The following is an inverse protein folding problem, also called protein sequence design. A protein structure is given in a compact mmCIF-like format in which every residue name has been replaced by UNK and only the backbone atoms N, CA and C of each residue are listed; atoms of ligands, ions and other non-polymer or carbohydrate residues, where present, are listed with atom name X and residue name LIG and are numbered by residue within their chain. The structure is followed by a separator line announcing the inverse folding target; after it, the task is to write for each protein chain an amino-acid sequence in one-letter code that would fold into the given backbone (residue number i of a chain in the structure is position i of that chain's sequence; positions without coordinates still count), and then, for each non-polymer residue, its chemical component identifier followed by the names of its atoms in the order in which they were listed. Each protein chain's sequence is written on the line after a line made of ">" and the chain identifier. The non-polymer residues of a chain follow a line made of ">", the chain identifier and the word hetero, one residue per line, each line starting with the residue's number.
data_IF_036357453388
#
_entry.id   IF_036357453388
#
_cell.length_a   1.000
_cell.length_b   1.000
_cell.length_c   1.000
_cell.angle_alpha   90.00
_cell.angle_beta   90.00
_cell.angle_gamma   90.00
#
_symmetry.space_group_name_H-M   'P 1'
#
loop_
_entity.id
_entity.type
_entity.pdbx_description
1 polymer ?
#
# COMPACT_ATOMS: atom_id res chain seq x y z
N UNK A 1 -1.18 0.81 25.79
CA UNK A 1 -1.36 1.89 25.13
C UNK A 1 -0.11 2.00 24.45
N UNK A 2 0.15 1.74 23.13
CA UNK A 2 1.50 1.87 22.70
C UNK A 2 1.99 3.21 22.33
N UNK A 3 2.76 3.82 22.50
CA UNK A 3 3.10 5.07 21.96
C UNK A 3 4.01 5.33 21.05
N UNK A 4 3.34 5.46 19.95
CA UNK A 4 4.00 5.84 18.67
C UNK A 4 5.43 6.88 18.55
N UNK A 5 6.68 6.44 18.42
CA UNK A 5 7.17 7.88 18.26
C UNK A 5 6.83 8.54 16.84
N UNK A 6 6.61 9.85 16.26
CA UNK A 6 6.20 10.22 15.14
C UNK A 6 6.83 9.52 13.77
N UNK A 7 8.47 9.32 14.40
CA UNK A 7 9.30 8.78 12.92
C UNK A 7 8.80 7.02 12.23
N UNK A 8 7.74 6.72 13.83
CA UNK A 8 7.88 5.25 13.65
C UNK A 8 6.11 5.32 12.52
N UNK A 9 5.57 6.19 13.00
CA UNK A 9 4.17 6.84 12.43
C UNK A 9 4.38 6.88 11.38
N UNK A 10 5.26 7.96 10.65
CA UNK A 10 5.91 8.41 9.00
C UNK A 10 6.10 7.12 8.53
N UNK A 11 6.95 6.06 8.82
CA UNK A 11 7.63 5.02 8.49
C UNK A 11 5.92 4.05 8.09
N UNK A 12 5.29 3.84 9.00
CA UNK A 12 3.80 2.54 9.25
C UNK A 12 3.40 3.57 7.92
N UNK A 13 3.12 4.73 7.76
CA UNK A 13 2.60 5.26 6.82
C UNK A 13 2.57 5.03 5.29
N UNK A 14 4.43 5.27 5.12
CA UNK A 14 4.86 5.08 3.92
C UNK A 14 5.13 3.28 3.49
N UNK A 15 5.17 2.81 4.73
CA UNK A 15 4.96 1.57 4.30
C UNK A 15 3.32 1.18 3.85
N UNK A 16 2.41 1.24 4.52
CA UNK A 16 1.21 0.95 4.31
C UNK A 16 0.58 1.44 2.53
N UNK A 17 1.30 2.72 2.36
CA UNK A 17 1.14 3.50 0.82
C UNK A 17 1.93 2.49 0.12
N UNK A 18 2.72 2.14 0.31
CA UNK A 18 3.85 0.94 -0.83
C UNK A 18 2.69 -0.19 -0.78
N UNK A 19 2.71 -0.53 -0.04
CA UNK A 19 1.55 -2.28 -0.06
C UNK A 19 0.44 -2.21 -0.47
N UNK A 20 -0.43 -0.91 -0.37
CA UNK A 20 -2.02 -0.81 -1.04
C UNK A 20 -1.33 -0.62 -2.63
N UNK A 21 -0.44 0.08 -2.95
CA UNK A 21 -0.47 0.88 -4.44
C UNK A 21 0.25 -0.59 -5.06
N UNK A 22 1.07 -1.54 -4.29
CA UNK A 22 1.78 -2.49 -5.04
C UNK A 22 0.52 -4.05 -5.04
N UNK A 23 -0.61 -3.92 -3.99
CA UNK A 23 -1.84 -4.96 -4.12
C UNK A 23 -3.06 -4.30 -5.04
N UNK A 24 -2.71 -3.21 -5.31
CA UNK A 24 -3.99 -2.65 -5.98
C UNK A 24 -3.36 -3.10 -7.55
N UNK A 25 -1.99 -2.59 -7.66
CA UNK A 25 -1.58 -2.83 -9.24
C UNK A 25 -1.25 -4.66 -9.37
N UNK A 26 -1.12 -5.54 -8.52
CA UNK A 26 -0.86 -6.98 -8.63
C UNK A 26 -2.86 -7.37 -9.09
N UNK A 27 -3.67 -6.54 -8.40
CA UNK A 27 -5.20 -6.62 -8.63
C UNK A 27 -5.80 -6.34 -9.77
N UNK A 28 -5.69 -5.11 -10.11
CA UNK A 28 -6.15 -4.60 -11.09
C UNK A 28 -5.31 -4.59 -12.46
N UNK A 29 -3.80 -4.64 -12.64
CA UNK A 29 -3.28 -4.92 -13.41
C UNK A 29 -2.51 -5.88 -13.97
N UNK A 30 -2.37 -6.33 -13.02
CA UNK A 30 -1.92 -8.28 -13.60
C UNK A 30 -2.43 -9.12 -13.13
N UNK A 31 -3.94 -9.03 -12.59
CA UNK A 31 -4.86 -10.19 -12.41
C UNK A 31 -4.24 -11.21 -11.39
N UNK A 32 -3.41 -11.23 -10.38
CA UNK A 32 -2.75 -11.91 -10.35
C UNK A 32 -2.79 -11.37 -8.56
N UNK A 33 -4.01 -11.15 -7.57
CA UNK A 33 -3.42 -10.79 -6.51
C UNK A 33 -2.59 -12.26 -5.87
N UNK A 34 -1.48 -11.85 -4.77
CA UNK A 34 -1.08 -12.71 -4.04
C UNK A 34 -1.40 -12.57 -1.93
N UNK A 35 -1.90 -11.88 -1.90
CA UNK A 35 -3.14 -11.70 -0.99
C UNK A 35 -4.67 -11.94 -1.10
N UNK A 36 -5.41 -12.02 -0.14
CA UNK A 36 -6.73 -12.30 -0.02
C UNK A 36 -7.16 -10.76 -0.13
N UNK A 37 -8.63 -10.40 -0.65
CA UNK A 37 -9.52 -9.21 -0.44
C UNK A 37 -9.49 -8.60 1.11
N UNK A 38 -10.07 -9.23 1.89
CA UNK A 38 -9.98 -9.53 3.00
C UNK A 38 -8.86 -8.80 3.75
N UNK A 39 -7.58 -9.39 3.46
CA UNK A 39 -6.14 -8.93 3.71
C UNK A 39 -6.23 -7.52 3.35
N UNK A 40 -5.97 -7.03 2.22
CA UNK A 40 -5.81 -5.90 1.69
C UNK A 40 -6.91 -4.81 1.73
N UNK A 41 -8.06 -5.32 2.17
CA UNK A 41 -8.95 -4.25 2.78
C UNK A 41 -8.58 -3.93 4.32
N UNK A 42 -8.16 -4.73 5.22
CA UNK A 42 -7.19 -4.71 6.22
C UNK A 42 -6.40 -3.57 6.55
N UNK A 43 -5.65 -3.85 5.60
CA UNK A 43 -4.41 -2.37 5.37
C UNK A 43 -4.87 -1.16 4.87
N UNK A 44 -5.85 -1.19 3.97
CA UNK A 44 -6.32 -0.01 3.52
C UNK A 44 -6.92 0.67 4.80
N UNK A 45 -7.56 -0.18 5.34
CA UNK A 45 -8.38 0.38 6.63
C UNK A 45 -7.57 1.01 7.35
N UNK A 46 -6.16 0.11 7.82
CA UNK A 46 -5.37 0.83 8.76
C UNK A 46 -4.66 2.10 8.07
N UNK A 47 -4.11 2.68 6.85
CA UNK A 47 -3.78 3.34 6.26
C UNK A 47 -4.71 4.86 6.05
N UNK A 48 -6.12 4.69 6.28
CA UNK A 48 -7.46 5.71 6.19
C UNK A 48 -7.22 5.82 7.83
N UNK A 49 -7.25 4.66 8.85
CA UNK A 49 -6.95 5.36 10.00
C UNK A 49 -5.89 5.87 10.56
N UNK A 50 -4.48 5.50 10.04
CA UNK A 50 -3.20 5.89 10.30
C UNK A 50 -3.19 7.66 9.71
N UNK A 51 -4.06 8.05 8.49
CA UNK A 51 -3.66 9.34 7.66
C UNK A 51 -5.03 10.48 8.73
N UNK A 52 -6.04 9.94 9.19
CA UNK A 52 -6.86 10.39 9.98
C UNK A 52 -6.31 10.46 11.26
N UNK A 53 -6.10 9.81 12.34
CA UNK A 53 -5.76 9.94 13.22
C UNK A 53 -3.95 10.80 13.60
N UNK A 54 -3.35 10.65 12.44
CA UNK A 54 -1.93 11.83 12.37
C UNK A 54 -2.22 12.44 11.46
N UNK A 55 -2.61 13.29 10.70
CA UNK A 55 -2.95 13.81 9.31
C UNK A 55 -1.71 14.19 9.18
N UNK A 56 -0.87 15.17 9.86
CA UNK A 56 0.46 15.88 9.97
C UNK A 56 1.50 15.53 9.48
N UNK A 57 1.90 14.25 10.33
CA UNK A 57 2.63 13.51 10.35
C UNK A 57 2.57 12.58 8.86
N UNK A 58 1.07 12.04 8.22
CA UNK A 58 0.61 11.51 7.25
C UNK A 58 1.55 12.77 5.79
N UNK A 59 0.77 14.48 6.05
CA UNK A 59 1.47 15.02 5.19
C UNK A 59 2.81 15.56 4.67
N UNK A 60 3.65 14.84 5.81
CA UNK A 60 4.81 15.20 6.13
C UNK A 60 5.78 13.97 5.32
N UNK A 61 4.99 12.65 4.94
CA UNK A 61 5.65 11.75 4.05
C UNK A 61 5.27 11.87 2.47
N UNK A 62 6.54 12.35 2.27
CA UNK A 62 6.65 12.89 0.53
C UNK A 62 6.22 11.61 -0.37
N UNK A 63 6.05 9.87 0.11
CA UNK A 63 5.74 9.41 -0.80
C UNK A 63 4.35 8.88 -1.29
N UNK A 64 4.05 9.24 -2.76
CA UNK A 64 2.86 9.70 -3.25
C UNK A 64 1.99 9.69 -2.71
N UNK A 65 2.57 11.17 -1.78
CA UNK A 65 1.76 12.25 -1.28
C UNK A 65 0.31 12.27 -2.05
N UNK A 66 0.23 13.21 -2.93
CA UNK A 66 -1.26 13.58 -3.88
C UNK A 66 -1.44 12.42 -3.43
N UNK A 67 -1.98 11.22 -4.62
CA UNK A 67 -2.93 10.18 -5.00
C UNK A 67 -3.36 9.69 -3.61
N UNK A 68 -2.51 9.70 -2.06
CA UNK A 68 -2.86 9.47 -0.72
C UNK A 68 -3.62 10.26 -0.11
N UNK A 69 -3.11 12.01 -0.61
CA UNK A 69 -4.27 12.67 -0.15
C UNK A 69 -5.64 11.98 0.03
N UNK A 70 -6.12 12.05 -1.35
CA UNK A 70 -7.36 11.29 -1.42
C UNK A 70 -7.82 10.26 -1.22
N UNK A 71 -7.06 9.48 -0.66
CA UNK A 71 -7.51 7.60 -0.64
C UNK A 71 -8.19 7.52 0.72
N UNK A 72 -9.37 7.38 0.31
CA UNK A 72 -10.40 7.35 1.39
C UNK A 72 -11.45 6.52 1.71
N UNK A 73 -10.93 5.66 0.00
CA UNK A 73 -11.94 3.63 -0.18
C UNK A 73 -10.65 3.02 -0.12
N UNK A 74 -11.37 1.63 0.38
CA UNK A 74 -10.18 0.56 0.56
C UNK A 74 -9.90 0.02 -1.02
N UNK A 75 -10.72 0.63 -1.71
CA UNK A 75 -10.32 -0.23 -3.28
C UNK A 75 -9.22 0.07 -3.84
N UNK A 76 -8.74 1.13 -3.49
CA UNK A 76 -7.32 1.54 -4.33
C UNK A 76 -7.14 1.77 -5.74
N UNK A 77 -8.28 1.72 -6.40
CA UNK A 77 -8.58 1.80 -7.94
C UNK A 77 -8.03 3.15 -8.69
N UNK A 78 -8.41 4.33 -7.95
CA UNK A 78 -7.94 5.69 -8.13
C UNK A 78 -6.07 5.90 -8.24
N UNK A 79 -5.33 4.89 -7.70
CA UNK A 79 -3.67 4.99 -7.37
C UNK A 79 -3.22 4.93 -8.47
N UNK A 80 -2.21 5.22 -8.34
CA UNK A 80 -1.17 5.55 -9.66
C UNK A 80 -0.32 4.09 -10.27
N UNK A 81 -1.40 2.97 -10.74
CA UNK A 81 -1.15 1.71 -11.07
C UNK A 81 -0.38 1.33 -12.25
N UNK A 82 0.26 2.73 -12.28
CA UNK A 82 1.47 2.57 -13.90
C UNK A 82 2.71 3.16 -13.19
N UNK A 83 2.72 3.28 -12.04
CA UNK A 83 3.72 3.52 -11.07
C UNK A 83 5.52 2.86 -11.28
N UNK A 84 6.38 3.03 -12.31
CA UNK A 84 7.40 2.24 -12.49
C UNK A 84 8.12 1.52 -11.94
N UNK A 85 8.23 2.19 -10.47
CA UNK A 85 9.25 1.32 -9.58
C UNK A 85 8.20 0.09 -9.03
N UNK A 86 6.85 0.64 -8.35
CA UNK A 86 5.75 -0.25 -7.41
C UNK A 86 5.38 -1.73 -8.89
N UNK A 87 5.15 -1.09 -10.11
CA UNK A 87 5.09 -2.03 -11.33
C UNK A 87 6.10 -3.13 -11.03
N UNK A 88 7.79 -2.69 -11.16
CA UNK A 88 8.62 -3.75 -11.49
C UNK A 88 8.67 -4.30 -9.79
N UNK A 89 8.26 -3.88 -8.69
CA UNK A 89 7.94 -4.61 -7.02
C UNK A 89 6.70 -5.79 -7.95
N UNK A 90 5.83 -5.80 -7.89
CA UNK A 90 4.37 -6.07 -8.18
C UNK A 90 5.17 -7.56 -8.87
N UNK A 91 5.96 -7.05 -10.08
CA UNK A 91 6.75 -8.27 -10.96
C UNK A 91 7.31 -9.05 -10.04
N UNK A 92 8.09 -8.51 -9.30
CA UNK A 92 9.12 -9.17 -8.82
C UNK A 92 8.57 -10.47 -7.85
N UNK A 93 7.62 -9.99 -7.12
CA UNK A 93 6.55 -10.39 -6.44
C UNK A 93 5.92 -11.94 -7.20
N UNK A 94 5.47 -11.33 -8.05
CA UNK A 94 4.65 -12.77 -8.78
C UNK A 94 5.80 -13.74 -9.46
N UNK A 95 6.90 -13.53 -9.93
CA UNK A 95 8.27 -14.10 -9.89
C UNK A 95 8.58 -14.98 -9.05
N UNK A 96 9.13 -14.26 -8.01
CA UNK A 96 9.17 -14.71 -6.45
C UNK A 96 7.67 -15.84 -5.96
N UNK A 97 6.95 -15.96 -5.93
CA UNK A 97 5.62 -16.68 -5.98
C UNK A 97 5.54 -17.93 -7.19
N UNK A 98 5.77 -17.39 -8.28
CA UNK A 98 5.71 -18.96 -8.94
C UNK A 98 7.16 -19.53 -8.61
N UNK A 99 8.03 -19.28 -8.42
CA UNK A 99 9.39 -20.35 -8.41
C UNK A 99 9.61 -20.71 -7.21
N UNK A 100 8.34 -20.07 -6.15
CA UNK A 100 7.96 -21.24 -4.75
C UNK A 100 6.66 -22.06 -5.10
N UNK A 101 6.07 -21.81 -5.97
CA UNK A 101 5.04 -23.02 -6.08
C UNK A 101 5.49 -24.30 -6.98
N UNK A 102 6.62 -23.94 -7.91
CA UNK A 102 7.34 -24.95 -8.63
C UNK A 102 8.27 -25.99 -8.07
N UNK A 103 8.50 -25.68 -6.44
CA UNK A 103 9.19 -26.26 -5.91
C UNK A 103 8.43 -27.06 -4.87
#
# INVERSE_FOLDING_TARGET
>A
MTVYTPDAVARLIRWRRHQVLVHSILYYRFDSPIISDHTYDSLAQELIQLQRDYPEISESVDYKLDAFRGFTSSTGYDLPLFSPGEVVVARTLLKLRNERTDS
#
